data_IF_667817126127
#
_entry.id   IF_667817126127
#
_cell.length_a   1.000
_cell.length_b   1.000
_cell.length_c   1.000
_cell.angle_alpha   90.00
_cell.angle_beta   90.00
_cell.angle_gamma   90.00
#
_symmetry.space_group_name_H-M   'P 1'
#
loop_
_entity.id
_entity.type
_entity.pdbx_description
1 polymer ?
#
# COMPACT_ATOMS: atom_id res chain seq x y z
N UNK A 1 -5.70 -38.31 -24.87
CA UNK A 1 -5.53 -36.85 -23.84
C UNK A 1 -4.09 -36.77 -24.26
N UNK A 2 -4.34 -35.15 -24.62
CA UNK A 2 -3.23 -34.05 -25.08
C UNK A 2 -1.78 -34.44 -23.89
N UNK A 3 -0.87 -34.83 -23.91
CA UNK A 3 0.55 -34.39 -23.07
C UNK A 3 0.42 -33.09 -22.55
N UNK A 4 0.08 -32.59 -21.67
CA UNK A 4 0.01 -31.00 -20.95
C UNK A 4 2.08 -31.19 -21.03
N UNK A 5 2.44 -29.65 -22.24
CA UNK A 5 3.49 -29.07 -22.49
C UNK A 5 4.26 -28.90 -21.18
N UNK A 6 5.39 -28.71 -21.04
CA UNK A 6 6.42 -28.49 -19.99
C UNK A 6 5.80 -27.48 -18.97
N UNK A 7 5.28 -26.25 -19.58
CA UNK A 7 4.55 -24.89 -18.78
C UNK A 7 3.28 -25.05 -18.40
N UNK A 8 2.54 -25.82 -19.34
CA UNK A 8 0.93 -26.35 -18.36
C UNK A 8 1.28 -27.17 -17.09
N UNK A 9 1.99 -28.53 -17.20
CA UNK A 9 2.48 -29.07 -15.94
C UNK A 9 3.42 -28.42 -14.64
N UNK A 10 4.37 -27.14 -15.49
CA UNK A 10 4.17 -26.62 -14.55
C UNK A 10 3.50 -25.68 -13.24
N UNK A 11 2.41 -24.82 -14.52
CA UNK A 11 1.29 -24.13 -13.64
C UNK A 11 0.12 -24.75 -13.22
N UNK A 12 -0.01 -26.13 -13.06
CA UNK A 12 -0.72 -27.17 -12.47
C UNK A 12 -0.25 -27.27 -11.20
N UNK A 13 1.34 -28.16 -11.43
CA UNK A 13 2.17 -27.82 -9.92
C UNK A 13 1.91 -26.92 -9.08
N UNK A 14 2.16 -25.85 -9.79
CA UNK A 14 2.26 -24.45 -9.01
C UNK A 14 0.65 -24.15 -7.93
N UNK A 15 -0.27 -24.34 -9.23
CA UNK A 15 -2.03 -23.78 -8.90
C UNK A 15 -2.05 -25.13 -7.66
N UNK A 16 -1.74 -26.69 -7.56
CA UNK A 16 -2.14 -27.54 -6.53
C UNK A 16 -0.69 -27.12 -5.37
N UNK A 17 -0.40 -26.61 -5.45
CA UNK A 17 0.66 -26.09 -4.06
C UNK A 17 0.55 -24.74 -3.69
N UNK A 18 -0.12 -23.49 -4.03
CA UNK A 18 -0.33 -22.26 -3.38
C UNK A 18 -1.47 -22.80 -2.38
N UNK A 19 -1.29 -21.90 -1.41
CA UNK A 19 -2.23 -21.44 -0.45
C UNK A 19 -3.11 -20.56 -0.68
N UNK A 20 -4.25 -20.02 -0.14
CA UNK A 20 -4.66 -18.50 -0.01
C UNK A 20 -3.94 -17.55 -0.02
N UNK A 21 -3.03 -17.64 1.11
CA UNK A 21 -2.13 -16.92 1.91
C UNK A 21 -0.82 -16.42 0.59
N UNK A 22 -0.58 -17.72 -0.24
CA UNK A 22 0.82 -17.69 -0.72
C UNK A 22 0.21 -16.40 -2.27
N UNK A 23 -1.60 -16.92 -2.57
CA UNK A 23 -2.02 -16.41 -3.53
C UNK A 23 -2.05 -14.36 -2.88
N UNK A 24 -2.41 -14.31 -1.78
CA UNK A 24 -2.69 -13.15 -1.36
C UNK A 24 -0.81 -12.04 -1.57
N UNK A 25 0.16 -12.79 -0.85
CA UNK A 25 1.33 -12.59 -1.49
C UNK A 25 1.71 -12.22 -2.64
N UNK A 26 1.27 -13.13 -3.52
CA UNK A 26 1.41 -13.03 -5.53
C UNK A 26 0.51 -11.99 -5.79
N UNK A 27 -0.88 -11.75 -5.06
CA UNK A 27 -1.23 -10.22 -5.46
C UNK A 27 -0.64 -9.10 -5.46
N UNK A 28 -0.33 -9.20 -3.86
CA UNK A 28 0.36 -7.35 -3.20
C UNK A 28 1.89 -7.19 -4.17
N UNK A 29 2.77 -8.29 -4.36
CA UNK A 29 4.11 -8.31 -5.29
C UNK A 29 3.91 -7.74 -6.73
N UNK A 30 2.72 -8.60 -7.11
CA UNK A 30 1.81 -8.02 -8.15
C UNK A 30 1.86 -6.67 -8.54
N UNK A 31 1.21 -5.72 -7.83
CA UNK A 31 0.45 -4.54 -7.45
C UNK A 31 1.64 -3.21 -6.62
N UNK A 32 2.23 -3.86 -5.77
CA UNK A 32 3.10 -3.07 -5.40
C UNK A 32 4.86 -3.71 -5.33
N UNK A 33 4.34 -4.58 -6.11
CA UNK A 33 6.35 -4.68 -6.50
C UNK A 33 7.21 -5.54 -5.68
N UNK A 34 7.50 -5.05 -4.66
CA UNK A 34 8.79 -5.81 -3.73
C UNK A 34 8.18 -5.06 -2.57
N UNK A 35 8.73 -7.34 -1.73
CA UNK A 35 8.61 -7.04 -0.29
C UNK A 35 9.67 -7.76 0.30
N UNK A 36 9.96 -6.83 1.86
CA UNK A 36 11.04 -7.88 2.36
C UNK A 36 10.34 -9.31 3.15
N UNK A 37 12.03 -10.04 3.53
CA UNK A 37 11.45 -11.15 4.27
C UNK A 37 10.86 -10.92 5.46
N UNK A 38 11.00 -9.35 6.01
CA UNK A 38 10.46 -9.20 7.53
C UNK A 38 8.89 -8.72 7.22
N UNK A 39 8.95 -7.66 6.22
CA UNK A 39 7.67 -7.63 5.89
C UNK A 39 6.35 -8.58 5.39
N UNK A 40 6.65 -9.68 4.50
CA UNK A 40 5.93 -10.60 4.17
C UNK A 40 5.88 -11.27 5.52
N UNK A 41 6.57 -11.46 6.83
CA UNK A 41 6.75 -12.13 8.02
C UNK A 41 5.37 -11.13 8.84
N UNK A 42 5.68 -9.97 9.23
CA UNK A 42 4.78 -9.40 9.51
C UNK A 42 3.59 -9.45 9.15
N UNK A 43 2.95 -9.36 7.74
CA UNK A 43 1.69 -9.33 7.49
C UNK A 43 0.90 -10.62 7.77
N UNK A 44 1.75 -11.76 6.97
CA UNK A 44 1.53 -13.15 6.26
C UNK A 44 1.25 -14.15 7.40
N UNK A 45 2.40 -14.33 8.31
CA UNK A 45 2.98 -15.39 8.88
C UNK A 45 3.17 -15.83 10.78
N UNK A 46 4.01 -14.47 10.79
CA UNK A 46 3.82 -14.24 12.30
C UNK A 46 4.97 -14.38 12.90
N UNK A 47 5.40 -15.83 12.41
CA UNK A 47 7.28 -16.91 12.71
C UNK A 47 7.83 -16.57 11.10
N UNK A 48 9.27 -16.12 11.89
CA UNK A 48 10.17 -15.79 10.48
C UNK A 48 10.80 -16.87 10.11
N UNK A 49 10.97 -18.20 10.87
CA UNK A 49 11.37 -19.14 10.54
C UNK A 49 10.12 -20.15 9.47
N UNK A 50 9.11 -20.08 9.68
CA UNK A 50 7.87 -20.89 9.12
C UNK A 50 7.82 -19.96 7.59
N UNK A 51 7.73 -18.44 7.51
CA UNK A 51 8.19 -17.18 6.89
C UNK A 51 8.66 -17.74 5.43
N UNK A 52 10.46 -17.90 6.00
CA UNK A 52 11.64 -18.20 5.53
C UNK A 52 11.11 -19.47 4.55
N UNK A 53 11.07 -20.73 5.73
CA UNK A 53 10.53 -21.64 4.82
C UNK A 53 9.30 -21.66 3.92
N UNK A 54 8.65 -21.53 3.61
CA UNK A 54 7.37 -21.34 2.83
C UNK A 54 8.16 -20.15 1.73
N UNK A 55 8.69 -19.25 1.79
CA UNK A 55 9.48 -18.00 0.54
C UNK A 55 10.30 -18.85 -0.24
N UNK A 56 11.15 -19.88 0.44
CA UNK A 56 11.99 -21.50 -0.19
C UNK A 56 11.52 -22.30 -0.75
N UNK A 57 10.02 -22.50 -0.36
CA UNK A 57 9.32 -23.42 -1.36
C UNK A 57 8.75 -22.53 -2.99
N UNK A 58 8.54 -21.44 -2.75
CA UNK A 58 7.72 -20.62 -3.87
C UNK A 58 8.49 -20.28 -4.21
N UNK A 59 10.04 -19.59 -3.96
CA UNK A 59 11.31 -19.77 -4.75
C UNK A 59 11.49 -21.16 -5.86
N UNK A 60 11.22 -22.14 -5.25
CA UNK A 60 11.49 -23.31 -5.81
C UNK A 60 10.24 -23.66 -7.19
N UNK A 61 9.19 -23.13 -6.90
CA UNK A 61 8.26 -23.66 -7.79
C UNK A 61 8.13 -22.24 -8.80
N UNK A 62 9.39 -21.24 -8.52
CA UNK A 62 9.48 -20.33 -9.86
C UNK A 62 8.18 -19.16 -9.82
N UNK A 63 7.33 -18.89 -8.97
CA UNK A 63 6.41 -17.95 -8.44
C UNK A 63 7.20 -16.75 -8.01
N UNK A 64 8.11 -17.07 -7.26
CA UNK A 64 8.69 -15.68 -6.48
C UNK A 64 10.45 -15.94 -7.12
N UNK A 65 10.90 -14.49 -7.37
CA UNK A 65 11.99 -14.53 -7.07
C UNK A 65 12.40 -13.38 -6.25
N UNK A 66 13.94 -13.61 -5.77
CA UNK A 66 14.30 -12.42 -5.12
C UNK A 66 15.67 -11.45 -5.24
N UNK A 67 15.88 -10.80 -4.24
CA UNK A 67 17.48 -10.08 -4.43
C UNK A 67 17.52 -9.82 -3.35
N UNK A 68 19.03 -9.43 -3.39
CA UNK A 68 19.05 -8.65 -2.01
C UNK A 68 20.34 -7.26 -2.64
N UNK A 69 19.71 -6.04 -1.73
CA UNK A 69 20.72 -5.00 -2.31
C UNK A 69 22.18 -4.98 -1.38
N UNK A 70 23.30 -4.45 -2.06
CA UNK A 70 24.66 -4.60 -1.63
C UNK A 70 24.56 -3.29 -0.85
N UNK A 71 25.71 -3.67 0.55
CA UNK A 71 25.52 -3.13 1.65
C UNK A 71 27.04 -2.93 1.47
N UNK A 72 28.06 -1.70 1.27
CA UNK A 72 29.32 -1.43 1.03
C UNK A 72 29.55 -1.39 2.34
N UNK A 73 29.35 -0.99 3.52
CA UNK A 73 29.54 -0.86 5.18
C UNK A 73 29.32 -2.55 5.56
N UNK A 74 28.75 -3.42 4.95
CA UNK A 74 29.03 -4.94 5.83
C UNK A 74 27.77 -5.06 6.38
N UNK A 75 27.50 -6.84 6.58
CA UNK A 75 26.22 -6.56 6.95
C UNK A 75 25.11 -7.21 5.53
N UNK A 76 24.05 -7.85 5.96
CA UNK A 76 23.18 -8.20 4.97
C UNK A 76 21.59 -7.64 4.99
N UNK A 77 21.28 -7.24 4.01
CA UNK A 77 19.82 -6.88 4.02
C UNK A 77 18.90 -8.04 3.94
N UNK A 78 17.68 -8.14 4.39
CA UNK A 78 16.52 -8.67 4.29
C UNK A 78 16.66 -8.76 2.76
N UNK A 79 16.02 -10.47 2.58
CA UNK A 79 16.04 -10.62 0.87
C UNK A 79 14.37 -9.60 0.31
N UNK A 80 14.74 -8.99 -0.90
CA UNK A 80 13.44 -8.57 -1.42
C UNK A 80 12.80 -9.57 -2.03
N UNK A 81 12.06 -9.70 -1.98
CA UNK A 81 10.82 -10.38 -2.93
C UNK A 81 9.95 -9.70 -3.90
N UNK A 82 10.05 -10.66 -4.84
CA UNK A 82 8.87 -10.33 -6.43
C UNK A 82 8.35 -10.89 -6.70
N UNK A 83 7.60 -10.89 -7.75
CA UNK A 83 7.19 -12.06 -8.62
C UNK A 83 8.39 -12.27 -9.55
N UNK A 84 8.32 -13.56 -9.95
CA UNK A 84 8.56 -14.00 -11.49
C UNK A 84 7.57 -14.33 -12.29
N UNK A 85 8.31 -14.76 -13.35
CA UNK A 85 7.24 -15.18 -14.70
C UNK A 85 6.62 -16.15 -14.26
N UNK A 86 6.38 -17.30 -13.63
CA UNK A 86 4.92 -18.24 -13.12
C UNK A 86 4.05 -17.02 -12.57
N UNK A 87 4.76 -16.88 -11.36
CA UNK A 87 3.38 -15.89 -10.30
C UNK A 87 3.00 -14.88 -11.38
N UNK A 88 3.72 -14.50 -11.96
CA UNK A 88 3.00 -13.04 -12.95
C UNK A 88 1.52 -13.89 -14.15
N UNK A 89 2.16 -14.80 -14.17
CA UNK A 89 1.03 -15.64 -15.15
C UNK A 89 -0.16 -15.95 -14.24
N UNK A 90 0.10 -16.62 -13.31
CA UNK A 90 -0.55 -16.97 -12.38
C UNK A 90 -2.00 -15.66 -12.04
N UNK A 91 -1.28 -14.69 -11.51
CA UNK A 91 -2.07 -13.32 -10.94
C UNK A 91 -2.49 -13.00 -12.43
N UNK A 92 -2.15 -12.67 -12.94
CA UNK A 92 -2.58 -12.35 -14.54
C UNK A 92 -4.31 -13.00 -14.77
N UNK A 93 -3.94 -14.80 -14.66
CA UNK A 93 -4.92 -15.78 -15.12
C UNK A 93 -5.66 -15.61 -14.35
N UNK A 94 -5.24 -15.00 -12.96
CA UNK A 94 -6.87 -15.00 -12.10
C UNK A 94 -7.53 -14.03 -11.97
N UNK A 95 -6.68 -13.18 -12.46
CA UNK A 95 -7.52 -11.08 -12.50
C UNK A 95 -8.19 -10.89 -13.79
N UNK A 96 -7.90 -12.16 -14.68
CA UNK A 96 -8.28 -12.18 -16.49
C UNK A 96 -7.23 -10.72 -17.09
N UNK A 97 -6.50 -10.83 -16.65
CA UNK A 97 -5.42 -9.46 -17.48
C UNK A 97 -5.35 -10.32 -18.19
N UNK A 98 -4.51 -9.31 -19.93
CA UNK A 98 -4.01 -9.81 -20.68
C UNK A 98 -2.29 -10.61 -20.10
N UNK A 99 -2.21 -11.91 -20.96
CA UNK A 99 -1.44 -12.72 -20.34
C UNK A 99 0.17 -11.72 -20.01
N UNK A 100 1.12 -11.86 -19.54
CA UNK A 100 2.02 -10.99 -19.56
C UNK A 100 3.31 -11.80 -20.12
N UNK A 101 4.30 -10.55 -21.01
CA UNK A 101 5.00 -11.11 -22.06
C UNK A 101 6.50 -11.82 -21.06
N UNK A 102 7.01 -12.79 -21.70
CA UNK A 102 7.83 -14.00 -21.41
C UNK A 102 8.90 -13.28 -20.65
N UNK A 103 8.83 -11.89 -20.74
CA UNK A 103 10.53 -11.35 -20.31
C UNK A 103 10.01 -9.99 -19.02
N UNK A 104 8.98 -9.85 -19.33
CA UNK A 104 8.28 -9.52 -17.99
C UNK A 104 8.76 -9.04 -16.21
N UNK A 105 8.66 -10.19 -15.87
CA UNK A 105 9.40 -10.40 -15.17
C UNK A 105 10.61 -9.81 -14.93
N UNK A 106 11.35 -10.35 -15.54
CA UNK A 106 13.04 -9.89 -15.91
C UNK A 106 13.14 -8.38 -16.10
N UNK A 107 12.27 -7.64 -16.72
CA UNK A 107 12.28 -6.51 -16.69
C UNK A 107 11.75 -5.61 -15.38
N UNK A 108 10.66 -6.42 -14.84
CA UNK A 108 10.34 -5.81 -13.51
C UNK A 108 11.74 -5.98 -12.62
N UNK A 109 12.19 -7.01 -12.39
CA UNK A 109 12.83 -7.39 -11.49
C UNK A 109 14.92 -6.14 -11.93
N UNK A 110 14.81 -6.03 -13.12
CA UNK A 110 15.77 -5.29 -13.14
C UNK A 110 15.58 -3.70 -13.27
N UNK A 111 14.32 -3.09 -13.38
CA UNK A 111 14.21 -1.87 -12.96
C UNK A 111 13.74 -1.21 -11.22
N UNK A 112 13.61 -2.61 -10.57
CA UNK A 112 13.36 -1.98 -9.10
C UNK A 112 14.76 -2.59 -8.27
N UNK A 113 15.29 -3.53 -8.89
CA UNK A 113 16.98 -3.32 -8.51
C UNK A 113 17.73 -2.27 -8.67
N UNK A 114 17.61 -1.37 -9.80
CA UNK A 114 17.82 -0.53 -9.79
C UNK A 114 16.83 1.00 -9.51
N UNK A 115 16.28 0.80 -8.74
CA UNK A 115 15.31 1.60 -8.40
C UNK A 115 15.95 2.73 -7.37
N UNK A 116 15.89 4.22 -7.23
CA UNK A 116 16.40 4.91 -7.00
C UNK A 116 15.30 5.51 -5.73
N UNK A 117 14.02 5.40 -5.93
CA UNK A 117 13.20 5.39 -4.66
C UNK A 117 12.35 4.33 -4.12
N UNK A 118 13.36 2.87 -4.52
CA UNK A 118 13.29 1.67 -3.53
C UNK A 118 12.76 2.03 -2.12
N UNK A 119 13.66 3.05 -1.00
CA UNK A 119 13.24 3.07 0.12
C UNK A 119 11.93 3.46 0.87
N UNK A 120 11.30 4.59 -1.11
CA UNK A 120 9.82 5.36 -0.20
C UNK A 120 9.19 3.88 -0.43
N UNK A 121 9.30 3.11 -1.73
CA UNK A 121 8.40 2.51 -2.06
C UNK A 121 8.24 1.12 -0.71
N UNK A 122 9.24 0.69 -0.11
CA UNK A 122 9.50 0.04 1.05
C UNK A 122 8.54 0.69 2.27
N UNK A 123 8.86 1.96 2.20
CA UNK A 123 7.93 2.64 3.24
C UNK A 123 6.06 2.55 3.08
N UNK A 124 6.35 3.00 2.03
CA UNK A 124 4.77 3.12 1.65
C UNK A 124 4.01 1.26 1.88
N UNK A 125 5.00 0.60 1.37
CA UNK A 125 4.48 -1.32 1.58
C UNK A 125 4.47 -1.53 3.02
N UNK A 126 5.12 -0.95 3.90
CA UNK A 126 5.33 -0.78 5.06
C UNK A 126 4.20 -0.52 6.40
N UNK A 127 3.36 0.47 5.52
CA UNK A 127 2.23 0.84 6.43
C UNK A 127 0.91 -0.09 6.17
N UNK A 128 1.00 -0.49 5.10
CA UNK A 128 -0.51 -1.88 4.90
C UNK A 128 0.08 -2.88 4.98
N UNK A 129 1.44 -3.26 5.29
CA UNK A 129 2.04 -4.56 5.98
C UNK A 129 1.49 -4.38 7.58
N UNK A 130 2.05 -3.54 7.74
CA UNK A 130 1.57 -3.00 9.56
C UNK A 130 -0.10 -3.42 9.51
N UNK A 131 -0.88 -2.50 8.83
CA UNK A 131 -2.47 -3.41 8.83
C UNK A 131 -2.68 -4.47 8.26
N UNK A 132 -1.85 -5.04 8.07
CA UNK A 132 -2.31 -6.53 7.25
C UNK A 132 -1.65 -7.55 8.80
N UNK A 133 -1.25 -6.79 9.79
CA UNK A 133 -0.06 -7.72 10.79
C UNK A 133 -1.34 -7.59 11.60
N UNK A 134 -1.88 -6.08 11.89
CA UNK A 134 -3.06 -5.94 12.55
C UNK A 134 -4.13 -6.51 12.21
N UNK A 135 -4.48 -6.48 11.02
CA UNK A 135 -5.58 -7.46 10.99
C UNK A 135 -5.25 -9.18 11.18
N UNK A 136 -4.21 -9.46 10.90
CA UNK A 136 -3.87 -10.95 11.52
C UNK A 136 -4.21 -11.25 12.97
N UNK A 137 -3.59 -10.40 13.88
CA UNK A 137 -4.08 -10.44 15.26
C UNK A 137 -5.36 -9.74 15.95
N UNK A 138 -6.17 -9.32 15.35
CA UNK A 138 -7.14 -8.47 15.96
C UNK A 138 -8.71 -8.62 15.15
N UNK A 139 -9.43 -9.93 15.54
CA UNK A 139 -10.53 -10.49 15.45
C UNK A 139 -11.13 -8.65 15.04
N UNK A 140 -12.37 -9.00 14.11
CA UNK A 140 -13.32 -7.23 13.39
C UNK A 140 -12.25 -6.55 12.79
N UNK A 141 -11.04 -6.38 12.60
CA UNK A 141 -10.25 -5.78 11.70
C UNK A 141 -9.94 -6.13 10.43
N UNK A 142 -9.76 -5.41 9.05
CA UNK A 142 -9.84 -5.53 8.12
C UNK A 142 -8.78 -5.13 7.22
N UNK A 143 -8.06 -5.37 6.34
CA UNK A 143 -7.80 -4.54 5.32
C UNK A 143 -8.09 -5.16 4.09
N UNK A 144 -9.32 -4.08 3.69
CA UNK A 144 -10.63 -4.73 2.19
C UNK A 144 -9.48 -4.42 1.14
N UNK A 145 -8.80 -3.20 1.27
CA UNK A 145 -8.44 -2.87 0.02
C UNK A 145 -7.12 -2.36 -0.08
N UNK A 146 -5.75 -2.24 -0.83
CA UNK A 146 -4.67 -1.93 -1.19
C UNK A 146 -4.46 -1.88 -2.46
N UNK A 147 -4.21 -0.83 -3.14
CA UNK A 147 -4.29 0.24 -4.43
C UNK A 147 -2.64 0.91 -4.52
N UNK A 148 -1.81 0.62 -5.05
CA UNK A 148 -0.41 1.36 -5.76
C UNK A 148 -0.83 3.12 -6.07
N UNK A 149 0.18 3.70 -5.63
CA UNK A 149 0.30 4.60 -6.70
C UNK A 149 -0.03 4.34 -8.08
N UNK A 150 0.82 3.34 -9.24
CA UNK A 150 0.43 3.49 -10.25
C UNK A 150 -0.96 3.31 -10.44
N UNK A 151 -1.54 2.16 -9.67
CA UNK A 151 -3.24 2.17 -10.18
C UNK A 151 -4.02 3.61 -10.10
N UNK A 152 -3.46 4.31 -9.21
CA UNK A 152 -4.08 5.53 -9.15
C UNK A 152 -3.87 6.85 -10.13
N UNK A 153 -2.47 6.66 -11.15
CA UNK A 153 -2.71 7.11 -12.37
C UNK A 153 -3.36 7.06 -13.35
N UNK A 154 -3.81 6.03 -13.22
CA UNK A 154 -4.89 5.27 -14.61
C UNK A 154 -5.94 6.52 -14.70
N UNK A 155 -6.09 7.00 -16.02
CA UNK A 155 -7.84 7.90 -16.73
C UNK A 155 -8.23 7.58 -15.94
N UNK A 156 -9.13 8.22 -14.89
CA UNK A 156 -10.36 7.99 -14.27
C UNK A 156 -10.12 7.25 -13.26
N UNK A 157 -8.83 7.13 -12.56
CA UNK A 157 -9.09 6.58 -10.98
C UNK A 157 -9.41 6.77 -10.27
N UNK A 158 -10.27 8.31 -10.11
CA UNK A 158 -10.65 8.87 -8.97
C UNK A 158 -12.41 9.32 -9.40
N UNK A 159 -12.43 9.03 -10.33
CA UNK A 159 -13.89 9.30 -11.20
C UNK A 159 -15.10 8.16 -11.16
N UNK A 160 -16.33 8.59 -10.43
CA UNK A 160 -17.07 7.90 -10.40
C UNK A 160 -18.41 8.82 -10.53
N UNK A 161 -19.60 7.85 -11.32
CA UNK A 161 -20.57 8.15 -11.65
C UNK A 161 -21.35 9.28 -10.79
N UNK A 162 -21.39 10.57 -11.54
CA UNK A 162 -21.92 12.10 -10.77
C UNK A 162 -20.99 12.68 -10.56
N UNK A 163 -19.71 12.32 -10.64
CA UNK A 163 -18.87 13.67 -10.20
C UNK A 163 -18.84 14.51 -11.07
N UNK A 164 -17.81 15.48 -11.12
CA UNK A 164 -17.48 16.50 -12.28
C UNK A 164 -17.02 16.18 -13.20
N UNK A 165 -17.42 15.85 -14.32
CA UNK A 165 -16.54 15.42 -15.59
C UNK A 165 -15.79 16.10 -16.24
N UNK A 166 -15.71 17.58 -15.74
CA UNK A 166 -14.13 18.05 -15.71
C UNK A 166 -12.71 17.79 -15.19
N UNK A 167 -13.03 16.80 -13.71
CA UNK A 167 -12.35 16.15 -13.34
C UNK A 167 -11.22 15.49 -14.19
N UNK A 168 -11.77 14.73 -15.15
CA UNK A 168 -10.83 13.99 -16.36
C UNK A 168 -10.04 14.85 -17.10
N UNK A 169 -10.32 15.75 -17.19
CA UNK A 169 -9.68 17.05 -18.06
C UNK A 169 -8.64 17.36 -16.99
N UNK A 170 -8.37 17.48 -15.85
CA UNK A 170 -7.17 17.89 -14.94
C UNK A 170 -5.88 17.44 -15.50
N UNK A 171 -4.94 18.31 -15.26
CA UNK A 171 -4.02 18.16 -16.36
C UNK A 171 -2.89 17.66 -14.73
N UNK A 172 -2.93 17.96 -13.49
CA UNK A 172 -2.41 17.85 -12.07
C UNK A 172 -3.21 17.72 -10.74
N UNK A 173 -3.83 15.98 -11.11
CA UNK A 173 -4.18 15.12 -10.28
C UNK A 173 -3.78 14.99 -9.00
N UNK A 174 -3.75 15.19 -7.77
CA UNK A 174 -3.06 14.39 -6.92
C UNK A 174 -2.42 13.20 -6.92
N UNK A 175 -1.21 12.86 -6.71
CA UNK A 175 -0.83 11.89 -6.83
C UNK A 175 -0.48 10.80 -5.47
N UNK A 176 -1.38 10.68 -5.10
CA UNK A 176 -1.18 9.15 -3.55
C UNK A 176 -0.30 8.59 -3.62
N UNK A 177 0.59 8.14 -3.02
CA UNK A 177 1.70 6.89 -2.78
C UNK A 177 0.76 5.63 -3.16
N UNK A 178 -0.44 5.34 -2.26
CA UNK A 178 -1.49 4.46 -2.47
C UNK A 178 -2.64 4.68 -1.38
N UNK A 179 -3.86 3.82 -1.68
CA UNK A 179 -5.29 4.42 -1.21
C UNK A 179 -5.37 2.70 -0.31
N UNK A 180 -6.01 3.09 0.40
CA UNK A 180 -7.05 1.96 1.20
C UNK A 180 -7.90 1.56 1.65
N UNK A 181 -8.73 0.37 1.86
CA UNK A 181 -10.35 0.61 2.86
C UNK A 181 -9.60 -0.10 3.78
N UNK A 182 -10.23 0.61 5.22
CA UNK A 182 -9.55 -0.26 6.25
C UNK A 182 -10.75 -0.94 6.74
N UNK A 183 -11.15 -2.17 7.26
CA UNK A 183 -12.28 -1.88 8.06
C UNK A 183 -11.86 -2.35 9.84
N UNK A 184 -13.12 -1.59 10.37
CA UNK A 184 -12.53 -2.04 11.79
C UNK A 184 -14.13 -2.33 12.42
N UNK A 185 -14.67 -3.16 12.95
CA UNK A 185 -16.02 -4.22 12.97
C UNK A 185 -16.49 -3.12 11.77
N UNK A 186 -17.80 -3.04 12.15
CA UNK A 186 -18.86 -2.50 10.60
C UNK A 186 -18.47 -0.98 10.25
N UNK A 187 -17.10 -0.32 10.64
CA UNK A 187 -17.00 1.11 9.97
C UNK A 187 -15.93 0.98 9.26
N UNK A 188 -16.09 1.13 7.84
CA UNK A 188 -15.27 0.85 6.53
C UNK A 188 -14.50 2.64 6.74
N UNK A 189 -13.30 2.64 6.77
CA UNK A 189 -12.56 3.83 6.83
C UNK A 189 -11.93 3.70 5.12
N UNK A 190 -12.28 5.00 4.32
CA UNK A 190 -11.34 4.90 2.86
C UNK A 190 -10.25 5.62 3.18
N UNK A 191 -9.48 5.85 2.42
CA UNK A 191 -8.17 6.75 3.01
C UNK A 191 -7.27 7.02 1.16
N UNK A 192 -6.21 8.19 1.08
CA UNK A 192 -5.63 7.87 0.55
C UNK A 192 -4.18 8.52 1.63
N UNK A 193 -2.91 7.74 1.25
CA UNK A 193 -1.61 7.67 1.78
C UNK A 193 -0.57 8.78 1.03
N UNK A 194 0.41 9.19 1.48
CA UNK A 194 1.35 9.98 1.43
C UNK A 194 2.50 9.90 2.65
N UNK A 195 2.99 9.14 2.02
CA UNK A 195 4.63 8.54 2.92
C UNK A 195 5.45 10.06 2.68
N UNK A 196 5.84 10.52 3.92
CA UNK A 196 7.04 11.15 3.80
C UNK A 196 8.65 10.42 4.73
N UNK A 197 9.66 10.50 3.66
CA UNK A 197 10.62 10.09 4.31
C UNK A 197 11.30 11.23 4.58
N UNK A 198 11.19 12.38 5.14
CA UNK A 198 11.66 13.92 5.36
C UNK A 198 12.45 14.45 4.11
N UNK A 199 12.30 13.62 3.00
CA UNK A 199 13.66 14.40 1.54
C UNK A 199 12.62 15.27 1.23
N UNK A 200 11.65 15.78 0.95
CA UNK A 200 10.67 17.11 0.71
C UNK A 200 10.76 18.17 1.94
N UNK A 201 10.39 19.37 1.49
CA UNK A 201 10.14 20.54 2.67
C UNK A 201 8.81 20.72 3.04
N UNK A 202 8.54 20.63 3.94
CA UNK A 202 7.23 21.07 4.44
C UNK A 202 6.32 21.84 3.56
N UNK A 203 7.03 22.60 2.86
CA UNK A 203 6.13 23.55 2.16
C UNK A 203 5.49 23.09 0.93
N UNK A 204 6.56 22.27 0.65
CA UNK A 204 6.19 21.13 -0.91
C UNK A 204 5.00 20.36 -0.52
N UNK A 205 5.26 19.69 0.91
CA UNK A 205 3.97 18.61 1.27
C UNK A 205 2.90 19.72 1.62
N UNK A 206 2.74 21.04 2.09
CA UNK A 206 1.46 21.60 2.48
C UNK A 206 0.95 21.96 0.90
N UNK A 207 1.72 22.53 -0.08
CA UNK A 207 1.25 22.45 -0.90
C UNK A 207 0.73 21.35 -2.06
N UNK A 208 0.75 20.17 -1.43
CA UNK A 208 0.15 18.99 -2.45
C UNK A 208 -1.40 18.96 -2.01
N UNK A 209 -1.51 19.50 -0.53
CA UNK A 209 -3.09 19.59 -0.03
C UNK A 209 -3.68 20.09 -0.73
N UNK A 210 -3.60 21.42 -0.92
CA UNK A 210 -4.18 22.35 -2.49
C UNK A 210 -4.99 21.24 -3.85
N UNK A 211 -4.12 20.53 -3.83
CA UNK A 211 -4.42 19.17 -5.06
C UNK A 211 -5.66 17.84 -4.10
N UNK A 212 -5.50 18.12 -3.28
CA UNK A 212 -6.28 16.95 -2.79
C UNK A 212 -7.84 17.54 -2.31
N UNK A 213 -7.93 18.90 -1.97
CA UNK A 213 -8.68 19.85 -1.83
C UNK A 213 -10.10 19.92 -2.59
N UNK A 214 -8.89 20.14 -4.32
CA UNK A 214 -9.54 20.21 -5.84
C UNK A 214 -10.19 19.04 -5.93
N UNK A 215 -9.56 18.27 -5.54
CA UNK A 215 -9.89 16.50 -6.22
C UNK A 215 -11.24 16.51 -4.79
N UNK A 216 -11.47 16.73 -3.72
CA UNK A 216 -12.56 16.73 -3.11
C UNK A 216 -13.48 17.50 -3.39
N UNK A 217 -13.09 19.07 -3.32
CA UNK A 217 -14.52 19.59 -4.36
C UNK A 217 -15.34 19.64 -5.96
N UNK A 218 -14.01 18.36 -6.04
CA UNK A 218 -14.77 17.70 -7.72
C UNK A 218 -15.25 16.47 -7.49
N UNK A 219 -15.17 15.96 -6.47
CA UNK A 219 -15.87 14.05 -6.24
C UNK A 219 -17.18 14.24 -5.24
N UNK A 220 -18.27 13.43 -5.67
CA UNK A 220 -19.22 12.96 -4.58
C UNK A 220 -18.76 12.46 -3.41
N UNK A 221 -17.50 12.48 -3.01
CA UNK A 221 -16.90 11.42 -1.85
C UNK A 221 -14.96 12.13 -1.84
N UNK A 222 -15.36 12.19 0.07
CA UNK A 222 -14.21 12.89 0.49
C UNK A 222 -12.93 11.98 1.31
N UNK A 223 -12.22 11.30 0.44
CA UNK A 223 -11.69 10.67 1.61
C UNK A 223 -10.77 11.39 2.46
N UNK A 224 -10.07 10.98 3.79
CA UNK A 224 -9.10 11.62 4.32
C UNK A 224 -8.09 11.21 3.63
N UNK A 225 -6.83 12.10 3.58
CA UNK A 225 -5.76 11.49 3.45
C UNK A 225 -4.32 11.82 4.32
N UNK A 226 -3.97 10.28 4.39
CA UNK A 226 -3.17 10.38 5.85
C UNK A 226 -1.94 10.75 5.73
N UNK A 227 -0.93 11.49 6.21
CA UNK A 227 0.51 11.58 5.90
C UNK A 227 0.93 11.21 7.03
N UNK A 228 2.36 10.05 6.60
CA UNK A 228 2.66 9.25 7.82
C UNK A 228 4.03 10.02 7.31
N UNK A 229 4.24 10.85 8.87
CA UNK A 229 5.53 11.54 9.10
C UNK A 229 6.98 10.38 9.30
N UNK A 230 7.91 10.99 9.07
CA UNK A 230 9.20 10.53 10.08
C UNK A 230 9.26 10.84 11.16
N UNK A 231 8.63 11.89 11.92
CA UNK A 231 9.21 12.39 13.19
C UNK A 231 8.27 13.17 14.00
N UNK A 232 7.72 12.60 15.20
CA UNK A 232 6.29 14.19 15.88
C UNK A 232 7.15 15.78 15.27
N UNK A 233 8.71 15.92 15.64
CA UNK A 233 8.86 17.03 15.07
C UNK A 233 8.46 17.61 14.62
N UNK A 234 8.74 16.71 13.17
CA UNK A 234 8.12 17.63 12.12
C UNK A 234 6.31 17.50 11.30
N UNK A 235 5.99 16.65 12.01
CA UNK A 235 4.00 16.69 12.55
C UNK A 235 3.69 17.78 12.86
N UNK A 236 4.72 18.13 14.07
CA UNK A 236 4.42 19.31 14.59
C UNK A 236 4.54 20.59 14.04
N UNK A 237 5.38 20.73 12.81
CA UNK A 237 5.81 21.52 11.92
C UNK A 237 4.82 21.84 10.77
N UNK A 238 4.35 20.34 10.26
CA UNK A 238 3.50 20.47 9.36
C UNK A 238 2.18 21.46 9.79
N UNK A 239 1.54 20.70 11.20
CA UNK A 239 0.39 21.57 11.79
C UNK A 239 0.30 23.10 11.70
N UNK A 240 1.75 23.19 12.45
CA UNK A 240 2.00 24.85 12.42
C UNK A 240 1.96 25.66 11.15
N UNK A 241 2.24 25.11 10.13
CA UNK A 241 2.31 25.41 8.84
C UNK A 241 1.01 24.95 8.16
N UNK A 242 -0.20 24.70 8.50
CA UNK A 242 -1.44 24.63 7.94
C UNK A 242 -2.70 25.00 8.92
N UNK A 243 -1.99 25.94 10.09
CA UNK A 243 -2.75 26.56 11.17
C UNK A 243 -4.40 27.61 10.85
N UNK A 244 -3.64 28.17 9.61
CA UNK A 244 -4.28 29.35 8.66
C UNK A 244 -5.50 28.71 7.82
N UNK A 245 -4.79 27.22 6.72
CA UNK A 245 -5.43 26.78 6.14
C UNK A 245 -6.68 26.05 6.33
N UNK A 246 -8.12 26.53 5.47
CA UNK A 246 -9.24 25.69 6.07
C UNK A 246 -9.53 24.45 4.88
N UNK A 247 -8.69 23.13 5.72
CA UNK A 247 -8.89 22.11 5.11
C UNK A 247 -9.72 21.09 6.28
N UNK A 248 -10.53 21.19 7.25
CA UNK A 248 -11.26 20.67 8.10
C UNK A 248 -11.12 19.04 7.39
N UNK A 249 -11.18 17.92 8.87
CA UNK A 249 -11.05 16.70 8.52
C UNK A 249 -11.06 15.69 6.78
N UNK A 250 -9.98 16.76 6.41
CA UNK A 250 -9.38 16.08 4.92
C UNK A 250 -7.86 15.67 5.53
N UNK A 251 -7.36 15.97 6.32
CA UNK A 251 -5.70 15.80 6.79
C UNK A 251 -5.80 15.26 7.62
N UNK A 252 -4.95 14.01 8.04
CA UNK A 252 -4.86 13.34 8.76
C UNK A 252 -3.50 12.90 9.29
N UNK A 253 -2.38 13.09 9.90
CA UNK A 253 -1.14 12.86 10.17
C UNK A 253 -1.06 11.56 11.19
N UNK A 254 0.37 10.89 11.16
CA UNK A 254 0.94 10.13 11.87
C UNK A 254 2.36 10.15 12.20
N UNK A 255 3.04 10.07 13.16
CA UNK A 255 4.38 10.07 13.68
C UNK A 255 4.81 8.49 13.58
N UNK A 256 6.12 8.60 12.67
CA UNK A 256 6.64 7.28 12.74
C UNK A 256 7.33 6.89 13.76
N UNK A 257 8.25 7.98 14.03
CA UNK A 257 8.98 7.66 16.27
C UNK A 257 7.77 7.96 17.24
N UNK A 258 6.92 8.45 16.69
CA UNK A 258 5.63 7.97 17.95
C UNK A 258 4.78 6.76 18.02
N UNK A 259 4.70 5.98 16.88
CA UNK A 259 4.36 4.81 16.55
C UNK A 259 5.32 3.92 17.07
N UNK A 260 6.54 3.84 16.93
CA UNK A 260 7.58 2.44 17.42
C UNK A 260 7.82 3.14 18.61
N UNK A 261 7.53 4.14 19.38
CA UNK A 261 7.62 4.53 20.91
C UNK A 261 6.47 3.64 21.52
N UNK A 262 5.46 4.00 20.94
CA UNK A 262 4.26 3.41 22.00
C UNK A 262 3.84 1.53 21.36
N UNK A 263 4.55 1.59 20.58
CA UNK A 263 3.84 0.25 19.70
C UNK A 263 3.02 0.07 18.96
N UNK A 264 2.59 1.48 18.50
CA UNK A 264 1.21 1.00 18.12
C UNK A 264 1.33 1.04 16.24
N UNK A 265 0.30 0.30 15.65
CA UNK A 265 0.40 0.04 14.46
C UNK A 265 -0.50 1.49 13.55
N UNK A 266 -0.86 1.58 12.61
CA UNK A 266 -1.28 2.43 12.02
C UNK A 266 -3.05 2.38 11.81
N UNK A 267 -3.29 1.26 12.50
CA UNK A 267 -5.02 1.36 12.52
C UNK A 267 -5.10 2.05 13.97
N UNK A 268 -4.75 2.45 15.14
CA UNK A 268 -4.47 2.25 16.08
C UNK A 268 -4.99 4.00 16.69
N UNK A 269 -4.98 4.35 17.68
CA UNK A 269 -4.59 6.07 18.18
C UNK A 269 -3.47 6.29 18.00
N UNK A 270 -2.83 6.43 16.73
CA UNK A 270 -1.96 7.00 16.84
C UNK A 270 -2.06 8.87 14.85
N UNK A 271 -3.13 8.57 14.38
CA UNK A 271 -3.42 9.81 13.99
C UNK A 271 -4.12 11.11 14.27
N UNK A 272 -3.41 11.95 14.32
CA UNK A 272 -3.87 13.37 14.65
C UNK A 272 -4.70 13.98 13.66
N UNK A 273 -5.58 14.15 13.89
CA UNK A 273 -6.81 14.96 12.32
C UNK A 273 -6.80 16.36 12.78
N UNK A 274 -6.10 16.94 11.54
CA UNK A 274 -5.77 18.77 11.47
C UNK A 274 -6.86 19.56 12.12
N UNK A 275 -6.95 19.93 12.71
CA UNK A 275 -8.16 21.30 13.36
C UNK A 275 -8.77 20.56 14.61
N UNK A 276 -8.83 19.47 14.77
CA UNK A 276 -8.70 18.57 16.06
C UNK A 276 -8.17 18.70 17.37
N UNK A 277 -8.66 19.40 18.12
CA UNK A 277 -8.34 19.51 19.62
C UNK A 277 -8.07 18.27 20.93
N UNK A 278 -8.87 17.22 20.49
CA UNK A 278 -8.85 15.96 20.81
C UNK A 278 -7.84 14.88 20.69
N UNK A 279 -7.44 13.90 21.28
CA UNK A 279 -6.76 13.08 21.65
C UNK A 279 -6.25 12.07 20.20
N UNK A 280 -5.23 11.43 19.75
CA UNK A 280 -5.47 11.06 18.23
C UNK A 280 -6.26 9.90 18.39
N UNK A 281 -6.72 9.87 16.93
CA UNK A 281 -7.99 8.85 16.80
C UNK A 281 -7.11 7.55 15.90
N UNK A 282 -8.29 6.62 16.47
CA UNK A 282 -8.00 5.14 15.43
C UNK A 282 -8.34 5.57 14.28
N UNK A 283 -7.69 4.70 12.94
CA UNK A 283 -7.65 4.67 11.44
C UNK A 283 -9.43 4.79 11.70
N UNK A 284 -9.67 4.08 11.84
CA UNK A 284 -11.42 3.67 11.79
C UNK A 284 -12.08 4.98 12.59
N UNK A 285 -11.90 5.83 13.19
CA UNK A 285 -12.36 7.09 13.84
C UNK A 285 -12.74 8.00 12.55
N UNK A 286 -11.34 8.17 11.72
CA UNK A 286 -11.50 9.19 10.87
C UNK A 286 -12.88 9.48 10.54
N UNK A 287 -13.00 11.03 10.20
CA UNK A 287 -14.02 11.07 9.41
C UNK A 287 -13.48 11.13 7.74
N UNK A 288 -14.93 11.03 6.61
CA UNK A 288 -14.99 10.81 5.37
C UNK A 288 -16.46 11.75 5.03
N UNK A 289 -16.77 11.60 3.66
CA UNK A 289 -17.93 11.77 3.40
C UNK A 289 -17.73 10.30 2.00
N UNK A 290 -18.83 9.47 1.75
CA UNK A 290 -18.34 8.34 0.49
C UNK A 290 -20.26 8.04 0.51
N UNK A 291 -20.92 9.00 -0.28
CA UNK A 291 -22.61 8.24 -0.13
C UNK A 291 -22.68 6.46 -1.04
N UNK A 292 -21.27 6.06 -1.52
CA UNK A 292 -21.51 4.29 -2.06
C UNK A 292 -20.68 3.47 -1.08
N UNK A 293 -20.07 3.93 0.07
CA UNK A 293 -19.64 3.05 0.75
C UNK A 293 -20.97 2.67 1.92
N UNK A 294 -22.00 3.87 2.14
CA UNK A 294 -22.77 3.62 3.15
C UNK A 294 -23.81 2.58 2.49
N UNK A 295 -23.66 2.88 1.40
CA UNK A 295 -24.76 1.59 0.97
C UNK A 295 -24.74 0.03 1.03
N UNK A 296 -23.70 -0.19 1.31
CA UNK A 296 -23.51 -1.87 1.69
C UNK A 296 -23.00 -1.99 2.90
N UNK A 297 -23.44 -1.18 4.07
CA UNK A 297 -23.22 -1.85 5.47
C UNK A 297 -24.65 -2.21 5.39
#
# INVERSE_FOLDING_TARGET
MPIPTSTEQRLLRAQSALTGRDLRLLGWLYDHGVLTTDQINTALYGSLTFCQRRLLKLLALGVVARFRPQRWEGGSYPYHYLLDQLGTEIVAAQRRDPLPRRDQARQRRQHLTSRANLPHLLATNQFFVDLAGHERTHPGSRLIQWRSASALQERGAFFRTGDDPSLMLLKNLPRPDAHGIWTEHDRQMPFLLEMDLGTESLTVLANKIINYVRLADMTRWRWPVLFWLPSTRRELHLHHLLTDTDVPDLVATAAGDHATTTGQSPAENVWWLHGHHGPRLRLAELPYDDHEITEHN
#
